data_IF_512137576128
#
_entry.id   IF_512137576128
#
_cell.length_a   1.000
_cell.length_b   1.000
_cell.length_c   1.000
_cell.angle_alpha   90.00
_cell.angle_beta   90.00
_cell.angle_gamma   90.00
#
_symmetry.space_group_name_H-M   'P 1'
#
loop_
_entity.id
_entity.type
_entity.pdbx_description
1 polymer ?
#
# COMPACT_ATOMS: atom_id res chain seq x y z
N UNK A 1 47.43 -6.75 -32.35
CA UNK A 1 45.78 -6.92 -33.19
C UNK A 1 45.29 -5.94 -32.40
N UNK A 2 44.87 -4.54 -33.63
CA UNK A 2 44.13 -3.55 -33.71
C UNK A 2 42.63 -4.20 -33.65
N UNK A 3 42.07 -3.06 -32.24
CA UNK A 3 40.54 -2.99 -31.80
C UNK A 3 40.07 -1.45 -32.36
N UNK A 4 39.38 -1.41 -33.51
CA UNK A 4 38.72 -0.87 -33.76
C UNK A 4 37.20 0.15 -33.17
N UNK A 5 37.17 1.09 -32.58
CA UNK A 5 35.66 1.59 -32.44
C UNK A 5 34.80 1.91 -33.57
N UNK A 6 33.48 1.10 -33.75
CA UNK A 6 32.72 1.34 -35.25
C UNK A 6 32.12 2.55 -34.30
N UNK A 7 32.29 4.07 -34.75
CA UNK A 7 30.73 5.01 -34.54
C UNK A 7 29.55 4.22 -35.49
N UNK A 8 28.50 4.30 -34.41
CA UNK A 8 26.94 4.11 -35.37
C UNK A 8 26.64 5.53 -35.81
N UNK A 9 26.76 5.43 -37.03
CA UNK A 9 25.60 6.26 -37.60
C UNK A 9 24.40 6.56 -37.22
N UNK A 10 24.00 8.07 -36.97
CA UNK A 10 22.57 8.36 -36.99
C UNK A 10 22.09 8.70 -38.07
N UNK A 11 20.94 7.41 -38.06
CA UNK A 11 19.76 7.23 -39.37
C UNK A 11 19.03 8.75 -39.07
N UNK A 12 18.98 9.70 -39.55
CA UNK A 12 17.83 10.95 -39.89
C UNK A 12 16.87 10.73 -40.82
N UNK A 13 15.61 10.32 -39.93
CA UNK A 13 14.41 10.32 -40.60
C UNK A 13 13.98 11.37 -40.87
N UNK A 14 13.37 11.59 -42.18
CA UNK A 14 12.68 12.94 -42.37
C UNK A 14 11.24 13.11 -41.86
N UNK A 15 10.91 14.22 -40.86
CA UNK A 15 10.06 14.35 -40.41
C UNK A 15 8.50 14.68 -41.64
N UNK A 16 7.98 13.46 -41.63
CA UNK A 16 7.01 13.45 -42.76
C UNK A 16 6.06 14.55 -42.16
N UNK A 17 5.18 15.69 -43.11
CA UNK A 17 4.08 16.50 -42.65
C UNK A 17 3.17 15.41 -41.84
N UNK A 18 2.77 16.59 -40.41
CA UNK A 18 1.61 15.73 -39.97
C UNK A 18 0.33 16.53 -40.60
N UNK A 19 0.02 15.35 -41.82
CA UNK A 19 -1.36 15.86 -42.27
C UNK A 19 -2.44 16.29 -40.78
N UNK A 20 -3.10 17.54 -40.92
CA UNK A 20 -3.99 18.36 -39.57
C UNK A 20 -5.35 17.39 -40.34
N UNK A 21 -5.61 15.69 -39.99
CA UNK A 21 -6.76 15.87 -39.95
C UNK A 21 -8.07 16.40 -39.32
N UNK A 22 -8.56 17.12 -40.03
CA UNK A 22 -9.94 17.54 -40.13
C UNK A 22 -10.60 16.82 -38.81
N UNK A 23 -10.74 17.59 -37.59
CA UNK A 23 -11.87 16.98 -36.42
C UNK A 23 -13.18 16.81 -36.80
N UNK A 24 -13.71 15.73 -37.47
CA UNK A 24 -15.24 15.37 -37.52
C UNK A 24 -15.61 15.42 -36.28
N UNK A 25 -15.65 16.59 -35.87
CA UNK A 25 -16.58 16.11 -34.33
C UNK A 25 -18.00 15.88 -34.47
N UNK A 26 -17.95 14.65 -35.27
CA UNK A 26 -19.36 13.74 -34.83
C UNK A 26 -19.47 13.83 -33.28
N UNK A 27 -20.71 13.88 -32.91
CA UNK A 27 -21.25 13.36 -31.26
C UNK A 27 -20.91 12.21 -30.88
N UNK A 28 -20.44 12.08 -30.11
CA UNK A 28 -19.90 11.01 -29.52
C UNK A 28 -20.82 9.40 -29.60
N UNK A 29 -20.52 8.31 -30.55
CA UNK A 29 -21.46 7.43 -30.08
C UNK A 29 -21.93 7.04 -29.26
N UNK A 30 -23.16 6.10 -28.82
CA UNK A 30 -23.20 5.54 -27.37
C UNK A 30 -22.61 4.33 -26.93
N UNK A 31 -21.77 4.01 -27.86
CA UNK A 31 -20.75 3.63 -27.69
C UNK A 31 -19.23 3.77 -26.94
N UNK A 32 -18.74 4.61 -28.12
CA UNK A 32 -17.92 5.80 -26.98
C UNK A 32 -18.34 5.82 -25.99
N UNK A 33 -19.59 6.88 -25.78
CA UNK A 33 -19.79 7.31 -24.55
C UNK A 33 -19.54 6.17 -23.27
N UNK A 34 -20.19 5.22 -23.53
CA UNK A 34 -19.60 3.54 -23.06
C UNK A 34 -18.34 3.50 -22.38
N UNK A 35 -17.60 3.21 -23.27
CA UNK A 35 -16.16 3.28 -23.28
C UNK A 35 -15.37 4.30 -22.52
N UNK A 36 -15.93 5.90 -22.75
CA UNK A 36 -15.49 6.38 -21.57
C UNK A 36 -15.41 6.41 -20.36
N UNK A 37 -16.56 5.61 -19.89
CA UNK A 37 -17.43 5.57 -18.87
C UNK A 37 -16.92 4.36 -18.17
N UNK A 38 -16.51 3.13 -18.81
CA UNK A 38 -15.36 2.48 -18.65
C UNK A 38 -14.40 2.54 -17.97
N UNK A 39 -13.25 3.76 -18.92
CA UNK A 39 -12.20 3.63 -18.70
C UNK A 39 -12.32 4.72 -17.31
N UNK A 40 -12.87 5.79 -17.20
CA UNK A 40 -12.77 6.64 -15.61
C UNK A 40 -13.42 5.59 -15.02
N UNK A 41 -14.25 4.56 -15.06
CA UNK A 41 -14.06 3.55 -13.81
C UNK A 41 -12.92 2.58 -13.53
N UNK A 42 -12.33 2.26 -14.48
CA UNK A 42 -10.91 1.03 -14.49
C UNK A 42 -10.03 2.16 -13.60
N UNK A 43 -9.90 3.42 -14.42
CA UNK A 43 -8.73 4.01 -13.95
C UNK A 43 -8.60 4.64 -12.55
N UNK A 44 -10.33 4.93 -12.03
CA UNK A 44 -10.12 5.15 -10.20
C UNK A 44 -9.71 4.15 -9.89
N UNK A 45 -10.34 3.22 -10.30
CA UNK A 45 -10.22 1.45 -9.86
C UNK A 45 -8.63 1.46 -9.89
N UNK A 46 -7.84 1.43 -10.30
CA UNK A 46 -6.08 1.55 -10.76
C UNK A 46 -5.00 2.32 -9.42
N UNK A 47 -5.86 4.05 -10.02
CA UNK A 47 -5.49 4.74 -9.21
C UNK A 47 -5.39 4.22 -7.18
N UNK A 48 -7.00 3.62 -6.90
CA UNK A 48 -7.24 3.17 -5.81
C UNK A 48 -5.94 2.12 -5.40
N UNK A 49 -5.83 1.12 -6.53
CA UNK A 49 -5.15 0.09 -6.01
C UNK A 49 -3.74 0.38 -5.37
N UNK A 50 -3.10 1.28 -6.63
CA UNK A 50 -1.96 2.17 -6.24
C UNK A 50 -1.81 2.65 -4.57
N UNK A 51 -2.58 3.77 -4.45
CA UNK A 51 -3.13 3.73 -2.54
C UNK A 51 -2.65 2.82 -2.10
N UNK A 52 -3.47 1.99 -1.98
CA UNK A 52 -3.31 0.59 -1.37
C UNK A 52 -2.15 -0.20 -0.91
N UNK A 53 -1.41 -0.27 -2.24
CA UNK A 53 -0.07 -0.83 -2.59
C UNK A 53 0.76 0.30 -1.98
N UNK A 54 0.58 1.40 -1.99
CA UNK A 54 1.95 1.74 -0.88
C UNK A 54 1.32 2.05 0.44
N UNK A 55 0.52 2.35 1.20
CA UNK A 55 -0.09 1.52 1.96
C UNK A 55 0.16 0.55 2.86
N UNK A 56 0.31 -0.40 2.14
CA UNK A 56 0.38 -1.96 2.00
C UNK A 56 1.90 -2.28 2.54
N UNK A 57 2.50 -1.19 1.59
CA UNK A 57 4.21 -1.39 1.62
C UNK A 57 5.28 -0.97 2.59
N UNK A 58 3.99 0.60 3.39
CA UNK A 58 4.79 0.81 4.74
C UNK A 58 4.12 -0.06 5.73
N UNK A 59 3.09 -0.18 5.89
CA UNK A 59 2.50 -1.23 6.97
C UNK A 59 3.49 -2.51 6.98
N UNK A 60 3.97 -2.58 5.76
CA UNK A 60 5.49 -4.02 5.83
C UNK A 60 6.10 -3.67 6.45
N UNK A 61 6.88 -1.92 5.70
CA UNK A 61 8.50 -1.89 6.22
C UNK A 61 8.51 -1.54 8.01
N UNK A 62 7.28 -1.00 8.57
CA UNK A 62 7.23 -0.78 9.87
C UNK A 62 6.71 -1.76 10.86
N UNK A 63 6.27 -2.72 10.23
CA UNK A 63 5.77 -4.48 11.24
C UNK A 63 7.31 -5.13 11.23
N UNK A 64 8.17 -5.34 10.14
CA UNK A 64 9.34 -5.59 9.99
C UNK A 64 10.46 -4.88 10.88
N UNK A 65 10.12 -3.23 11.16
CA UNK A 65 10.91 -2.85 11.70
C UNK A 65 10.64 -3.30 13.06
N UNK A 66 9.33 -3.31 13.52
CA UNK A 66 9.00 -3.68 14.99
C UNK A 66 9.43 -5.32 14.75
N UNK A 67 9.39 -5.66 14.21
CA UNK A 67 9.88 -7.38 14.26
C UNK A 67 11.24 -7.52 14.74
N UNK A 68 11.87 -6.23 14.22
CA UNK A 68 13.83 -5.93 14.11
C UNK A 68 14.08 -5.68 16.17
N UNK A 69 13.02 -5.01 16.56
CA UNK A 69 13.20 -4.40 17.57
C UNK A 69 13.01 -5.56 18.63
N UNK A 70 11.77 -5.80 18.48
CA UNK A 70 11.49 -7.22 19.39
C UNK A 70 12.40 -8.36 19.83
N UNK A 71 13.32 -8.55 18.70
CA UNK A 71 14.37 -9.65 18.91
C UNK A 71 15.23 -9.09 19.75
N UNK A 72 15.80 -7.92 19.85
CA UNK A 72 15.97 -7.32 21.09
C UNK A 72 15.77 -7.61 22.62
N UNK A 73 14.86 -8.21 22.60
CA UNK A 73 14.33 -8.54 24.54
C UNK A 73 15.12 -9.54 25.09
N UNK A 74 15.35 -9.99 24.34
CA UNK A 74 15.98 -11.34 25.08
C UNK A 74 17.74 -11.14 25.20
N UNK A 75 18.22 -9.70 24.49
CA UNK A 75 19.90 -9.35 24.82
C UNK A 75 19.79 -7.92 25.73
N UNK A 76 18.63 -7.43 25.97
CA UNK A 76 19.16 -6.06 26.73
C UNK A 76 18.27 -6.23 27.98
N UNK A 77 18.85 -5.72 29.14
CA UNK A 77 18.57 -5.62 30.36
C UNK A 77 16.78 -4.61 30.40
N UNK A 78 16.41 -3.51 29.56
CA UNK A 78 14.98 -2.99 29.02
C UNK A 78 14.43 -3.66 28.57
N UNK A 79 14.04 -5.32 29.11
CA UNK A 79 12.83 -5.72 28.14
C UNK A 79 11.41 -4.89 27.63
N UNK A 80 11.11 -4.01 29.19
CA UNK A 80 9.89 -3.65 29.21
C UNK A 80 9.69 -2.14 28.10
N UNK A 81 10.73 -1.71 28.45
CA UNK A 81 10.84 -0.66 27.22
C UNK A 81 10.94 -0.81 25.90
N UNK A 82 11.50 -1.91 25.78
CA UNK A 82 11.43 -1.96 24.19
C UNK A 82 9.70 -2.83 23.77
N UNK A 83 9.55 -3.07 24.52
CA UNK A 83 7.83 -3.74 24.46
C UNK A 83 7.01 -2.48 24.68
N UNK A 84 7.12 -1.50 25.33
CA UNK A 84 5.96 -0.11 25.27
C UNK A 84 6.49 0.65 23.83
N UNK A 85 8.32 0.79 23.35
CA UNK A 85 8.22 0.90 22.24
C UNK A 85 7.90 0.44 20.99
N UNK A 86 7.93 -1.09 21.02
CA UNK A 86 7.11 -1.81 19.94
C UNK A 86 5.59 -1.74 20.34
N UNK A 87 4.75 -1.05 20.83
CA UNK A 87 3.59 -1.04 20.84
C UNK A 87 2.89 0.09 20.15
N UNK A 88 3.80 1.33 20.43
CA UNK A 88 4.10 2.57 19.62
C UNK A 88 3.95 2.46 18.18
N UNK A 89 4.86 1.70 17.96
CA UNK A 89 5.27 1.34 16.26
C UNK A 89 3.97 0.54 16.07
N UNK A 90 3.17 -0.16 16.64
CA UNK A 90 2.19 -1.35 16.10
C UNK A 90 0.81 -0.30 15.97
N UNK A 91 0.68 0.47 16.78
CA UNK A 91 0.18 1.55 16.63
C UNK A 91 0.08 2.43 15.60
N UNK A 92 1.12 2.90 15.30
CA UNK A 92 0.90 3.71 14.04
C UNK A 92 0.78 2.45 12.86
N UNK A 93 0.84 1.39 13.08
CA UNK A 93 0.81 0.34 11.73
C UNK A 93 -1.01 0.16 11.88
N UNK A 94 -1.61 0.41 13.09
CA UNK A 94 -3.03 0.01 12.87
C UNK A 94 -3.36 1.68 12.37
N UNK A 95 -2.89 2.73 12.25
CA UNK A 95 -3.27 3.92 11.77
C UNK A 95 -3.41 3.83 10.16
N UNK A 96 -2.18 3.35 9.86
CA UNK A 96 -2.22 2.67 8.35
C UNK A 96 -3.34 1.27 7.81
N UNK A 97 -3.65 1.01 8.64
CA UNK A 97 -4.71 0.02 8.63
C UNK A 97 -5.69 0.35 8.15
N UNK A 98 -6.12 1.56 9.28
CA UNK A 98 -7.33 2.60 9.22
C UNK A 98 -7.27 3.11 8.03
N UNK A 99 -6.33 3.79 7.16
CA UNK A 99 -6.32 4.48 5.80
C UNK A 99 -6.56 3.28 4.85
N UNK A 100 -6.34 2.32 4.90
CA UNK A 100 -7.02 0.89 4.15
C UNK A 100 -8.12 0.73 4.13
N UNK A 101 -8.48 0.79 5.27
CA UNK A 101 -9.79 0.16 5.77
C UNK A 101 -11.41 1.53 5.05
N UNK A 102 -10.54 2.95 5.20
CA UNK A 102 -11.38 4.13 4.63
C UNK A 102 -11.48 3.99 2.87
N UNK A 103 -10.27 4.07 2.82
CA UNK A 103 -10.36 3.55 1.11
C UNK A 103 -10.71 2.26 0.72
N UNK A 104 -11.13 1.58 1.18
CA UNK A 104 -12.04 0.42 1.01
C UNK A 104 -13.91 0.11 1.52
N UNK A 105 -13.91 1.57 1.81
CA UNK A 105 -15.49 1.58 2.41
C UNK A 105 -16.11 1.62 0.64
N UNK A 106 -16.96 0.43 0.51
CA UNK A 106 -18.20 0.36 -0.64
C UNK A 106 -17.49 -0.62 -1.49
N UNK A 107 -16.53 -0.95 -1.05
CA UNK A 107 -15.82 -1.40 -2.40
C UNK A 107 -16.39 -3.59 -1.92
N UNK A 108 -15.75 -3.69 -3.02
CA UNK A 108 -15.41 -5.31 -2.86
C UNK A 108 -14.25 -5.67 -2.52
N UNK A 109 -14.15 -6.26 -1.20
CA UNK A 109 -12.69 -6.58 -0.67
C UNK A 109 -12.04 -7.65 -1.46
N UNK A 110 -12.15 -8.12 -1.43
CA UNK A 110 -11.71 -9.43 -3.06
C UNK A 110 -10.80 -8.85 -4.27
N UNK A 111 -11.06 -7.99 -4.58
CA UNK A 111 -10.82 -7.06 -5.56
C UNK A 111 -9.44 -6.45 -5.57
N UNK A 112 -9.27 -5.91 -4.42
CA UNK A 112 -7.65 -5.45 -3.42
C UNK A 112 -7.24 -6.07 -2.60
N UNK A 113 -7.50 -6.96 -2.43
CA UNK A 113 -7.09 -8.00 -1.46
C UNK A 113 -5.74 -8.31 -1.68
N UNK A 114 -5.44 -8.47 -3.13
CA UNK A 114 -3.83 -8.33 -3.23
C UNK A 114 -2.91 -7.67 -3.28
N UNK A 115 -3.45 -6.13 -3.16
CA UNK A 115 -2.83 -5.07 -2.82
C UNK A 115 -2.16 -4.95 -1.29
N UNK A 116 -3.30 -5.22 -0.58
CA UNK A 116 -3.02 -5.08 1.04
C UNK A 116 -2.71 -6.74 1.55
N UNK A 117 -2.43 -7.38 1.21
CA UNK A 117 -2.50 -8.65 1.50
C UNK A 117 -0.86 -9.09 2.24
N UNK A 118 0.16 -8.80 1.94
CA UNK A 118 1.62 -8.74 2.30
C UNK A 118 1.55 -7.85 3.17
N UNK A 119 1.11 -6.34 3.12
CA UNK A 119 1.09 -5.70 4.30
C UNK A 119 0.62 -6.48 5.81
N UNK A 120 -0.56 -6.39 5.34
CA UNK A 120 -1.74 -7.27 6.15
C UNK A 120 -0.89 -8.89 7.09
N UNK A 121 -0.16 -9.20 6.51
CA UNK A 121 0.65 -10.87 6.67
C UNK A 121 1.65 -10.36 7.76
N UNK A 122 2.47 -9.18 7.50
CA UNK A 122 3.58 -8.60 8.05
C UNK A 122 3.02 -8.66 9.32
N UNK A 123 1.64 -7.42 9.90
CA UNK A 123 1.34 -6.80 10.76
C UNK A 123 0.96 -7.96 11.98
N UNK A 124 0.26 -9.33 11.20
CA UNK A 124 -0.20 -10.24 11.53
C UNK A 124 0.98 -11.15 12.75
N UNK A 125 2.26 -11.24 11.58
CA UNK A 125 3.26 -11.28 12.20
C UNK A 125 4.00 -10.81 12.98
N UNK A 126 3.51 -9.47 13.07
CA UNK A 126 4.65 -8.23 14.13
C UNK A 126 3.70 -8.67 15.96
N UNK A 127 2.23 -8.75 15.53
CA UNK A 127 0.98 -8.95 16.94
C UNK A 127 1.45 -9.72 17.52
N UNK A 128 1.23 -10.75 16.37
CA UNK A 128 1.49 -12.18 16.92
C UNK A 128 2.84 -12.12 17.65
N UNK A 129 4.26 -11.95 17.33
CA UNK A 129 5.38 -11.95 17.41
C UNK A 129 5.64 -11.40 19.23
N UNK A 130 4.71 -10.00 19.32
CA UNK A 130 5.10 -9.62 20.67
C UNK A 130 3.81 -9.98 21.59
N UNK A 131 3.09 -10.34 21.25
CA UNK A 131 1.90 -10.92 22.08
C UNK A 131 2.57 -12.55 22.61
N UNK A 132 3.35 -13.17 21.97
CA UNK A 132 3.96 -13.79 22.46
C UNK A 132 5.13 -14.00 23.10
N UNK A 133 5.95 -12.97 23.10
CA UNK A 133 6.82 -12.37 24.43
C UNK A 133 6.67 -11.78 25.23
N UNK A 134 5.38 -11.11 25.57
CA UNK A 134 4.24 -10.95 26.58
C UNK A 134 3.76 -12.20 27.20
N UNK A 135 3.06 -13.19 26.68
CA UNK A 135 2.23 -14.17 27.21
C UNK A 135 2.43 -15.87 27.30
N UNK A 136 3.47 -15.97 26.41
CA UNK A 136 3.97 -17.41 26.19
C UNK A 136 2.81 -17.76 25.33
N UNK A 137 1.85 -17.62 24.90
CA UNK A 137 0.56 -18.04 23.69
C UNK A 137 0.48 -17.11 22.77
N UNK A 138 0.00 -17.61 22.00
CA UNK A 138 -0.81 -17.65 20.59
C UNK A 138 -1.93 -16.52 20.86
N UNK A 139 -2.06 -15.38 20.00
CA UNK A 139 -3.05 -14.92 20.03
C UNK A 139 -4.26 -15.36 19.14
N UNK A 140 -5.60 -14.72 19.02
CA UNK A 140 -6.26 -15.59 18.38
C UNK A 140 -6.50 -14.39 16.97
N UNK A 141 -7.13 -15.01 15.83
CA UNK A 141 -7.66 -14.01 14.69
C UNK A 141 -9.04 -13.11 15.28
N UNK A 142 -9.59 -13.33 16.31
CA UNK A 142 -10.54 -12.38 16.77
C UNK A 142 -9.95 -11.53 17.53
N UNK A 143 -9.06 -11.90 18.27
CA UNK A 143 -7.89 -10.31 19.26
C UNK A 143 -7.23 -9.70 18.15
N UNK A 144 -6.90 -10.47 17.26
CA UNK A 144 -6.19 -9.30 16.28
C UNK A 144 -7.23 -7.97 15.38
N UNK A 145 -8.25 -9.15 15.26
CA UNK A 145 -9.56 -8.05 14.49
C UNK A 145 -10.20 -7.08 15.67
N UNK A 146 -10.08 -7.24 16.84
CA UNK A 146 -10.52 -6.51 17.70
C UNK A 146 -9.56 -5.14 17.89
N UNK A 147 -8.75 -4.88 17.70
CA UNK A 147 -7.50 -4.47 17.57
C UNK A 147 -8.00 -3.21 15.93
N UNK A 148 -8.68 -3.82 15.46
CA UNK A 148 -8.34 -3.48 13.72
C UNK A 148 -9.90 -3.01 13.79
N UNK A 149 -10.69 -2.48 14.79
CA UNK A 149 -12.25 -1.44 14.71
C UNK A 149 -11.98 -0.08 14.84
N UNK A 150 -12.35 0.30 14.07
CA UNK A 150 -12.05 1.88 14.02
C UNK A 150 -13.71 2.59 14.36
N UNK A 151 -13.74 3.60 15.16
CA UNK A 151 -14.31 4.12 15.02
C UNK A 151 -14.69 5.75 14.47
N UNK A 152 -16.03 6.66 14.52
CA UNK A 152 -15.56 7.51 13.73
C UNK A 152 -14.84 8.91 14.28
N UNK A 153 -15.17 8.81 15.90
CA UNK A 153 -14.16 9.64 17.15
C UNK A 153 -12.71 9.75 16.82
N UNK A 154 -12.31 8.89 16.24
CA UNK A 154 -11.03 8.34 15.98
C UNK A 154 -10.45 9.63 14.68
N UNK A 155 -11.15 10.41 13.60
CA UNK A 155 -10.68 11.07 12.83
C UNK A 155 -10.03 12.33 13.32
N UNK A 156 -10.20 13.06 14.94
CA UNK A 156 -9.73 13.95 15.32
C UNK A 156 -8.19 14.08 15.56
N UNK A 157 -7.52 13.23 15.20
CA UNK A 157 -5.56 12.95 15.56
C UNK A 157 -4.73 13.35 14.52
N UNK A 158 -5.60 13.29 13.29
CA UNK A 158 -4.71 13.79 12.14
C UNK A 158 -4.87 14.93 11.70
N UNK A 159 -5.04 16.20 12.19
CA UNK A 159 -5.48 17.92 12.08
C UNK A 159 -4.44 18.57 13.00
N UNK A 160 -3.75 18.32 13.91
CA UNK A 160 -3.47 18.95 15.31
C UNK A 160 -1.85 18.26 15.48
N UNK A 161 -0.90 17.71 14.24
CA UNK A 161 0.40 18.01 14.18
C UNK A 161 1.34 18.57 13.25
#
# INVERSE_FOLDING_TARGET
>A
GSGGFRKRKHDNFPHGQRREEKENVNPPSALMTSFKAFQLELDTRHDKYERLVKLSRDITIESKRTIFLLHRFTSAPNGEEILSESEVKLDAVRRKIKQVAQELIGEDMYQFHRAISPGLQEYVEAVSFQYFIKTRSLISVEEINKQLIFTAEDREETTNM
#
